data_IF_467291366742
#
_entry.id   IF_467291366742
#
_cell.length_a   1.000
_cell.length_b   1.000
_cell.length_c   1.000
_cell.angle_alpha   90.00
_cell.angle_beta   90.00
_cell.angle_gamma   90.00
#
_symmetry.space_group_name_H-M   'P 1'
#
loop_
_entity.id
_entity.type
_entity.pdbx_description
1 polymer ?
#
# COMPACT_ATOMS: atom_id res chain seq x y z
N UNK A 1 -29.06 71.47 -23.52
CA UNK A 1 -28.69 70.61 -24.51
C UNK A 1 -27.69 70.46 -24.03
N UNK A 2 -27.42 69.25 -23.18
CA UNK A 2 -25.40 68.59 -22.66
C UNK A 2 -25.26 67.85 -22.34
N UNK A 3 -25.72 66.46 -22.18
CA UNK A 3 -25.97 65.78 -21.16
C UNK A 3 -24.92 64.98 -21.14
N UNK A 4 -24.14 64.77 -20.08
CA UNK A 4 -22.45 64.70 -19.50
C UNK A 4 -22.59 62.92 -19.51
N UNK A 5 -21.46 62.14 -20.21
CA UNK A 5 -21.09 61.41 -19.94
C UNK A 5 -20.25 60.73 -19.59
N UNK A 6 -20.54 59.72 -18.34
CA UNK A 6 -19.59 59.29 -17.89
C UNK A 6 -19.08 58.21 -17.61
N UNK A 7 -17.86 58.18 -18.03
CA UNK A 7 -17.19 57.59 -19.11
C UNK A 7 -16.89 56.44 -17.68
N UNK A 8 -17.54 55.20 -17.48
CA UNK A 8 -16.84 54.12 -16.61
C UNK A 8 -15.41 52.92 -16.96
N UNK A 9 -14.85 54.16 -16.66
CA UNK A 9 -13.47 53.02 -16.69
C UNK A 9 -13.91 51.36 -15.92
N UNK A 10 -14.07 50.04 -16.75
CA UNK A 10 -14.02 49.41 -16.17
C UNK A 10 -12.42 48.67 -15.67
N UNK A 11 -12.04 48.54 -14.85
CA UNK A 11 -10.63 48.31 -13.82
C UNK A 11 -10.78 46.62 -14.16
N UNK A 12 -9.89 46.51 -15.33
CA UNK A 12 -10.53 44.86 -15.74
C UNK A 12 -9.84 44.23 -14.12
N UNK A 13 -9.83 43.49 -13.53
CA UNK A 13 -9.22 42.23 -12.69
C UNK A 13 -8.40 41.45 -13.33
N UNK A 14 -7.15 41.44 -13.15
CA UNK A 14 -6.28 40.95 -13.48
C UNK A 14 -6.72 39.54 -13.66
N UNK A 15 -7.18 38.81 -15.29
CA UNK A 15 -7.43 38.03 -15.53
C UNK A 15 -6.25 36.77 -15.15
N UNK A 16 -6.88 35.83 -14.46
CA UNK A 16 -6.10 34.44 -14.15
C UNK A 16 -5.94 34.09 -15.48
N UNK A 17 -4.66 34.12 -15.48
CA UNK A 17 -3.98 33.48 -16.85
C UNK A 17 -4.11 31.81 -16.54
N UNK A 18 -4.65 31.16 -17.82
CA UNK A 18 -4.94 29.62 -18.26
C UNK A 18 -3.80 29.03 -17.78
N UNK A 19 -3.40 28.66 -16.16
CA UNK A 19 -1.97 27.89 -16.02
C UNK A 19 -2.65 26.98 -16.94
N UNK A 20 -0.83 26.94 -17.74
CA UNK A 20 -0.21 25.50 -18.44
C UNK A 20 -0.80 23.98 -17.76
N UNK A 21 -1.44 23.04 -18.09
CA UNK A 21 -1.61 22.26 -17.65
C UNK A 21 -0.20 21.58 -16.98
N UNK A 22 -0.07 21.28 -15.95
CA UNK A 22 1.08 20.73 -15.25
C UNK A 22 1.47 19.39 -15.40
N UNK A 23 2.74 19.98 -15.63
CA UNK A 23 4.05 19.00 -16.26
C UNK A 23 4.77 18.20 -15.24
N UNK A 24 5.73 17.38 -15.34
CA UNK A 24 6.52 16.82 -14.71
C UNK A 24 8.04 17.04 -14.89
N UNK A 25 8.73 17.50 -14.33
CA UNK A 25 9.92 18.11 -13.98
C UNK A 25 10.84 17.33 -13.89
N UNK A 26 10.95 16.36 -13.13
CA UNK A 26 12.29 15.24 -12.77
C UNK A 26 12.77 15.48 -11.58
N UNK A 27 13.12 14.62 -10.69
CA UNK A 27 13.57 14.32 -9.64
C UNK A 27 14.58 15.64 -9.35
N UNK A 28 15.22 16.03 -10.10
CA UNK A 28 16.94 16.90 -10.53
C UNK A 28 16.30 18.38 -10.01
N UNK A 29 14.84 18.92 -10.15
CA UNK A 29 14.47 19.91 -9.82
C UNK A 29 14.56 19.94 -8.13
N UNK A 30 14.29 18.76 -7.34
CA UNK A 30 14.25 18.63 -5.81
C UNK A 30 16.04 18.70 -5.37
N UNK A 31 17.15 18.42 -6.23
CA UNK A 31 18.08 17.66 -5.64
C UNK A 31 19.10 19.09 -5.13
N UNK A 32 18.60 20.13 -4.89
CA UNK A 32 19.97 21.20 -4.86
C UNK A 32 20.14 20.96 -3.46
N UNK A 33 21.31 21.05 -2.40
CA UNK A 33 21.69 21.08 -1.13
C UNK A 33 21.31 22.02 -0.34
N UNK A 34 20.24 23.15 -0.48
CA UNK A 34 19.56 24.07 -0.14
C UNK A 34 18.45 23.83 -0.23
N UNK A 35 17.58 23.04 -1.07
CA UNK A 35 16.37 22.53 -1.03
C UNK A 35 16.50 20.76 -0.88
N UNK A 36 16.75 19.75 -1.35
CA UNK A 36 15.75 18.10 -0.31
C UNK A 36 17.63 17.45 -0.84
N UNK A 37 18.16 18.08 -1.54
CA UNK A 37 19.97 17.51 -1.73
C UNK A 37 20.97 17.37 -0.53
N UNK A 38 20.68 17.87 0.69
CA UNK A 38 21.56 17.81 1.34
C UNK A 38 22.07 16.21 1.76
N UNK A 39 23.41 16.20 1.85
CA UNK A 39 23.64 15.01 2.59
C UNK A 39 23.86 14.09 3.93
N UNK A 40 22.81 15.27 5.19
CA UNK A 40 22.65 15.15 6.25
C UNK A 40 21.40 15.82 6.48
N UNK A 41 20.30 15.33 7.44
CA UNK A 41 19.23 15.99 8.12
C UNK A 41 19.48 17.28 8.66
N UNK A 42 18.66 18.21 8.28
CA UNK A 42 18.23 19.70 9.10
C UNK A 42 17.54 18.90 9.74
N UNK A 43 17.66 20.06 11.08
CA UNK A 43 16.91 20.16 12.31
C UNK A 43 16.13 21.49 12.34
N UNK A 44 16.22 22.44 11.63
CA UNK A 44 15.79 23.85 11.80
C UNK A 44 14.89 23.99 10.60
N UNK A 45 14.45 23.40 9.99
CA UNK A 45 13.21 23.51 8.93
C UNK A 45 12.29 22.23 9.39
N UNK A 46 11.08 22.31 8.85
CA UNK A 46 9.45 21.42 8.85
C UNK A 46 10.26 19.65 7.85
N UNK A 47 10.78 20.08 7.34
CA UNK A 47 11.26 18.81 6.74
C UNK A 47 13.21 18.72 6.83
N UNK A 48 13.91 17.56 6.66
CA UNK A 48 14.94 16.91 6.89
C UNK A 48 16.26 17.39 5.87
N UNK A 49 15.45 18.22 4.45
CA UNK A 49 16.17 18.73 3.68
C UNK A 49 17.30 17.89 3.01
N UNK A 50 17.23 16.57 3.27
CA UNK A 50 18.25 15.60 2.66
C UNK A 50 17.11 14.13 1.83
N UNK A 51 16.11 14.45 1.69
CA UNK A 51 14.85 13.85 1.25
C UNK A 51 15.54 13.10 -0.30
N UNK A 52 16.21 13.96 -0.93
CA UNK A 52 16.62 13.50 -2.61
C UNK A 52 17.64 12.58 -2.32
N UNK A 53 18.59 13.10 -1.36
CA UNK A 53 19.85 12.00 -1.04
C UNK A 53 19.53 10.64 -0.53
N UNK A 54 18.10 10.87 0.22
CA UNK A 54 18.09 9.64 0.73
C UNK A 54 17.34 8.61 -0.05
N UNK A 55 16.55 9.04 -1.16
CA UNK A 55 15.66 8.37 -2.02
C UNK A 55 16.92 7.89 -3.17
N UNK A 56 17.56 8.71 -3.46
CA UNK A 56 18.26 8.35 -4.76
C UNK A 56 19.33 7.23 -4.47
N UNK A 57 20.05 7.50 -3.12
CA UNK A 57 21.35 6.38 -2.41
C UNK A 57 20.39 5.17 -1.55
N UNK A 58 18.89 5.37 -1.15
CA UNK A 58 18.60 3.88 -0.26
C UNK A 58 17.65 3.72 -0.72
N UNK A 59 16.65 4.49 -1.10
CA UNK A 59 15.22 4.00 -2.01
C UNK A 59 15.17 3.07 -2.91
N UNK A 60 14.70 2.23 -2.69
CA UNK A 60 14.38 1.24 -3.77
C UNK A 60 13.21 1.54 -5.47
N UNK A 61 12.67 2.90 -4.85
CA UNK A 61 11.95 3.06 -6.09
C UNK A 61 12.67 4.35 -7.11
N UNK A 62 13.77 4.43 -6.60
CA UNK A 62 15.22 5.16 -7.18
C UNK A 62 15.81 3.99 -8.79
N UNK A 63 15.47 2.70 -8.56
CA UNK A 63 16.37 2.06 -8.96
C UNK A 63 14.76 0.86 -9.99
N UNK A 64 13.47 1.17 -10.25
CA UNK A 64 12.79 0.29 -10.34
C UNK A 64 12.55 0.80 -11.97
N UNK A 65 13.49 1.38 -12.89
CA UNK A 65 13.53 1.27 -13.77
C UNK A 65 14.81 0.45 -14.25
N UNK A 66 15.65 0.51 -13.84
CA UNK A 66 16.93 -0.22 -13.55
C UNK A 66 16.56 -1.57 -13.63
N UNK A 67 15.67 -2.14 -12.79
CA UNK A 67 15.32 -3.83 -12.87
C UNK A 67 14.67 -4.44 -14.30
N UNK A 68 14.00 -3.26 -14.81
CA UNK A 68 13.93 -3.85 -16.14
C UNK A 68 14.70 -4.05 -16.90
N UNK A 69 15.91 -3.97 -16.70
CA UNK A 69 17.22 -4.31 -17.70
C UNK A 69 17.88 -5.64 -17.35
N UNK A 70 17.61 -6.35 -16.00
CA UNK A 70 18.26 -7.49 -15.52
C UNK A 70 18.01 -8.80 -16.02
N UNK A 71 18.35 -9.79 -15.70
CA UNK A 71 18.41 -10.80 -17.03
C UNK A 71 17.37 -11.30 -16.30
N UNK A 72 16.36 -11.29 -15.08
CA UNK A 72 15.00 -11.68 -14.76
C UNK A 72 13.96 -10.99 -15.83
N UNK A 73 14.34 -9.47 -16.06
CA UNK A 73 13.09 -9.23 -17.29
C UNK A 73 13.49 -9.39 -18.40
N UNK A 74 14.60 -9.57 -18.69
CA UNK A 74 14.74 -10.19 -20.31
C UNK A 74 14.42 -11.24 -20.15
N UNK A 75 14.19 -12.37 -19.21
CA UNK A 75 13.58 -13.80 -19.29
C UNK A 75 12.40 -13.32 -19.24
N UNK A 76 11.50 -12.64 -18.58
CA UNK A 76 10.00 -12.09 -18.56
C UNK A 76 9.65 -11.68 -20.13
N UNK A 77 10.15 -10.37 -20.54
CA UNK A 77 9.91 -10.20 -21.94
C UNK A 77 9.74 -11.23 -22.92
N UNK A 78 11.29 -12.00 -22.68
CA UNK A 78 11.00 -13.34 -23.72
C UNK A 78 9.47 -14.31 -23.83
N UNK A 79 9.42 -14.67 -22.30
CA UNK A 79 8.41 -15.53 -21.85
C UNK A 79 6.72 -14.61 -22.40
N UNK A 80 6.76 -13.25 -22.28
CA UNK A 80 5.44 -12.86 -22.48
C UNK A 80 5.94 -12.12 -24.10
N UNK A 81 6.57 -12.34 -24.80
CA UNK A 81 6.78 -12.40 -26.03
C UNK A 81 6.91 -10.45 -26.64
N UNK A 82 7.41 -10.33 -25.55
CA UNK A 82 7.51 -8.27 -25.38
C UNK A 82 9.31 -7.93 -26.42
N UNK A 83 9.25 -7.19 -26.56
CA UNK A 83 10.25 -6.85 -27.18
C UNK A 83 11.39 -6.62 -25.94
N UNK A 84 11.43 -6.32 -25.01
CA UNK A 84 11.65 -5.54 -24.08
C UNK A 84 11.04 -5.16 -22.86
N UNK A 85 11.47 -5.63 -21.65
CA UNK A 85 10.86 -5.00 -20.38
C UNK A 85 10.69 -3.18 -20.29
N UNK A 86 12.01 -2.52 -20.47
CA UNK A 86 11.83 -1.36 -20.31
C UNK A 86 11.70 -0.35 -21.62
N UNK A 87 10.68 -0.85 -22.41
CA UNK A 87 9.54 -0.22 -23.27
C UNK A 87 8.59 -0.67 -23.32
N UNK A 88 8.66 -1.93 -22.21
CA UNK A 88 6.86 -2.38 -22.11
C UNK A 88 6.12 -1.28 -21.65
N UNK A 89 4.95 -0.83 -22.23
CA UNK A 89 3.89 0.01 -21.33
C UNK A 89 3.75 -0.76 -20.08
N UNK A 90 3.00 -1.91 -19.94
CA UNK A 90 2.61 -2.36 -19.00
C UNK A 90 4.02 -2.53 -17.75
N UNK A 91 5.21 -2.68 -17.91
CA UNK A 91 6.44 -2.86 -17.06
C UNK A 91 6.56 -1.24 -16.58
N UNK A 92 6.61 -0.41 -17.76
CA UNK A 92 7.04 0.93 -17.40
C UNK A 92 5.64 1.95 -16.41
N UNK A 93 4.01 1.17 -16.26
CA UNK A 93 3.52 1.70 -15.78
C UNK A 93 3.20 1.90 -14.33
N UNK A 94 4.20 0.81 -13.76
CA UNK A 94 4.79 0.77 -12.03
C UNK A 94 6.38 0.84 -11.95
N UNK A 95 6.98 0.63 -12.42
CA UNK A 95 8.31 1.34 -12.53
C UNK A 95 9.04 2.66 -13.33
N UNK A 96 8.76 3.06 -14.00
CA UNK A 96 9.11 4.59 -14.03
C UNK A 96 7.99 5.57 -14.23
N UNK A 97 7.71 6.72 -14.21
CA UNK A 97 6.91 7.87 -14.25
C UNK A 97 6.28 7.77 -15.92
N UNK A 98 5.81 6.96 -16.56
CA UNK A 98 5.45 7.09 -17.65
C UNK A 98 3.97 7.87 -17.81
N UNK A 99 4.07 9.02 -18.15
CA UNK A 99 3.18 10.11 -18.55
C UNK A 99 3.50 10.40 -19.91
N UNK A 100 2.12 10.79 -21.09
CA UNK A 100 2.20 11.32 -22.60
C UNK A 100 3.37 12.99 -22.66
N UNK A 101 4.06 12.63 -23.64
CA UNK A 101 5.39 13.50 -23.80
C UNK A 101 4.28 15.46 -23.73
N UNK A 102 2.94 15.43 -23.95
CA UNK A 102 2.76 17.15 -23.95
C UNK A 102 2.47 17.15 -22.07
N UNK A 103 2.71 16.13 -21.27
CA UNK A 103 2.90 16.53 -19.81
C UNK A 103 4.48 16.27 -18.99
N UNK A 104 5.27 15.95 -20.22
CA UNK A 104 6.84 16.07 -19.60
C UNK A 104 7.86 17.57 -19.95
N UNK A 105 7.92 18.51 -18.70
CA UNK A 105 9.17 19.12 -19.20
C UNK A 105 10.05 18.55 -19.94
N UNK A 106 11.47 19.77 -20.29
CA UNK A 106 12.27 19.31 -20.68
C UNK A 106 13.09 18.88 -19.78
N UNK A 107 13.45 18.82 -19.14
CA UNK A 107 14.33 18.40 -17.95
C UNK A 107 14.00 16.46 -17.19
N UNK A 108 12.81 16.33 -17.77
CA UNK A 108 12.15 14.67 -17.31
C UNK A 108 12.73 14.16 -18.05
N UNK A 109 13.28 13.06 -17.28
CA UNK A 109 13.65 11.53 -17.16
C UNK A 109 12.86 10.61 -17.09
N UNK A 110 12.25 9.71 -17.79
CA UNK A 110 11.59 8.14 -17.33
C UNK A 110 12.35 7.26 -16.79
N UNK A 111 13.96 7.51 -16.65
CA UNK A 111 15.09 6.52 -16.74
C UNK A 111 15.11 6.69 -14.70
N UNK A 112 14.75 8.13 -14.21
CA UNK A 112 14.35 8.23 -13.14
C UNK A 112 13.99 7.41 -12.16
N UNK A 113 13.01 5.95 -13.02
CA UNK A 113 12.23 5.61 -11.89
C UNK A 113 10.85 5.88 -11.80
N UNK A 114 10.59 5.41 -10.00
CA UNK A 114 10.17 5.59 -9.37
C UNK A 114 10.61 7.24 -8.47
N UNK A 115 10.26 8.23 -9.12
CA UNK A 115 10.61 9.59 -8.88
C UNK A 115 9.87 10.18 -8.02
N UNK A 116 10.38 11.58 -7.31
CA UNK A 116 9.58 12.27 -5.88
C UNK A 116 7.92 12.37 -6.59
N UNK A 117 7.87 13.05 -8.05
CA UNK A 117 6.57 13.09 -8.58
C UNK A 117 5.49 11.87 -9.10
N UNK A 118 6.39 10.83 -8.87
CA UNK A 118 5.57 9.49 -8.83
C UNK A 118 4.48 9.68 -7.93
N UNK A 119 4.93 10.31 -6.59
CA UNK A 119 4.38 10.17 -5.54
C UNK A 119 3.69 11.44 -4.98
N UNK A 120 4.25 12.68 -5.42
CA UNK A 120 4.12 13.92 -5.07
C UNK A 120 3.21 14.41 -6.08
N UNK A 121 3.09 14.07 -7.70
CA UNK A 121 2.15 15.00 -8.71
C UNK A 121 3.21 16.04 -9.13
N UNK A 122 3.07 16.25 -10.86
CA UNK A 122 3.61 17.22 -11.39
C UNK A 122 4.19 18.27 -10.72
N UNK A 123 5.24 18.64 -10.63
CA UNK A 123 5.91 19.52 -9.76
C UNK A 123 5.43 21.35 -10.47
N UNK A 124 5.76 21.35 -11.90
CA UNK A 124 5.62 22.33 -12.67
C UNK A 124 4.99 23.97 -11.96
N UNK A 125 4.06 23.43 -11.75
CA UNK A 125 2.96 24.31 -11.14
C UNK A 125 3.01 24.85 -9.77
N UNK A 126 3.60 23.89 -8.56
CA UNK A 126 3.35 24.12 -7.03
C UNK A 126 5.16 24.04 -6.64
N UNK A 127 6.30 23.90 -7.59
CA UNK A 127 7.64 23.90 -7.23
C UNK A 127 8.01 25.28 -6.66
N UNK A 128 7.29 26.55 -7.83
CA UNK A 128 8.03 28.37 -7.36
C UNK A 128 6.88 28.55 -6.12
N UNK A 129 6.08 28.14 -6.01
CA UNK A 129 4.68 28.16 -4.61
C UNK A 129 6.11 27.66 -2.89
N UNK A 130 6.28 26.47 -3.34
CA UNK A 130 7.03 25.82 -2.60
C UNK A 130 8.01 26.23 -2.03
N UNK A 131 9.05 27.20 -3.35
CA UNK A 131 10.32 27.59 -2.84
C UNK A 131 10.18 28.94 -1.72
N UNK A 132 8.98 29.24 -1.62
CA UNK A 132 8.89 30.88 -0.97
C UNK A 132 9.17 30.87 0.18
N UNK A 133 9.06 31.97 1.17
CA UNK A 133 9.18 32.16 2.54
C UNK A 133 8.43 31.42 3.05
N UNK A 134 7.27 31.91 3.25
CA UNK A 134 6.45 31.34 3.65
C UNK A 134 5.02 29.94 3.43
N UNK A 135 6.25 29.20 2.30
CA UNK A 135 5.91 27.69 2.08
C UNK A 135 5.57 26.78 3.19
N UNK A 136 6.60 26.70 4.48
CA UNK A 136 6.84 25.96 5.60
C UNK A 136 5.12 25.98 6.39
N UNK A 137 4.24 27.08 6.20
CA UNK A 137 2.85 27.17 7.08
C UNK A 137 2.16 26.08 6.54
N UNK A 138 1.17 25.33 7.27
CA UNK A 138 0.46 24.47 6.84
C UNK A 138 -0.95 24.68 6.11
N UNK A 139 -1.23 26.30 6.04
CA UNK A 139 -2.40 26.74 5.30
C UNK A 139 -1.88 27.20 3.41
N UNK A 140 -0.72 26.89 3.61
CA UNK A 140 0.21 27.07 1.77
C UNK A 140 0.22 26.03 1.17
N UNK A 141 0.13 24.56 2.31
CA UNK A 141 -0.01 23.27 1.65
C UNK A 141 -1.21 23.09 0.78
N UNK A 142 -2.48 23.54 1.11
CA UNK A 142 -3.60 23.57 0.06
C UNK A 142 -3.17 24.29 -1.38
N UNK A 143 -2.48 25.63 -0.83
CA UNK A 143 -2.06 26.16 -2.20
C UNK A 143 -1.50 25.22 -3.72
N UNK A 144 -0.01 24.47 -2.86
CA UNK A 144 0.21 23.17 -3.67
C UNK A 144 -0.38 22.43 -3.87
N UNK A 145 -1.49 21.62 -3.34
CA UNK A 145 -2.85 20.87 -3.95
C UNK A 145 -3.63 21.34 -5.05
N UNK A 146 -3.86 22.46 -4.64
CA UNK A 146 -4.69 23.10 -5.36
C UNK A 146 -4.14 23.44 -7.27
N UNK A 147 -2.62 23.23 -6.94
CA UNK A 147 -2.17 23.39 -7.69
C UNK A 147 -0.95 22.16 -8.77
N UNK A 148 -1.59 21.06 -7.85
CA UNK A 148 -1.58 19.59 -8.44
C UNK A 148 -0.58 18.70 -7.61
N UNK A 149 -0.19 19.18 -6.71
CA UNK A 149 0.55 18.54 -5.87
C UNK A 149 -0.78 17.00 -5.30
N UNK A 150 -0.17 16.18 -4.62
CA UNK A 150 -0.41 15.17 -4.14
C UNK A 150 -0.40 15.28 -2.41
N UNK A 151 -1.23 15.63 -1.82
CA UNK A 151 -1.12 15.39 -0.27
C UNK A 151 -1.10 13.88 0.26
N UNK A 152 0.02 14.15 0.36
CA UNK A 152 0.76 12.53 1.11
C UNK A 152 0.47 13.21 2.97
N UNK A 153 0.64 13.97 3.02
CA UNK A 153 0.25 14.24 4.62
C UNK A 153 -0.93 13.48 5.42
N UNK A 154 -1.72 13.21 4.37
CA UNK A 154 -3.21 12.79 4.55
C UNK A 154 -3.05 11.10 4.46
N UNK A 155 -2.80 10.08 5.68
CA UNK A 155 -2.25 8.85 5.31
C UNK A 155 -3.48 8.20 4.37
N UNK A 156 -4.95 8.30 4.17
CA UNK A 156 -5.86 7.32 2.74
C UNK A 156 -5.36 8.19 2.02
N UNK A 157 -5.04 9.05 0.93
CA UNK A 157 -4.22 9.97 0.37
C UNK A 157 -2.81 8.82 -0.20
N UNK A 158 -1.92 9.25 0.59
CA UNK A 158 -0.31 8.18 0.96
C UNK A 158 -0.87 6.99 0.13
N UNK A 159 -2.00 6.15 1.05
CA UNK A 159 -2.37 4.61 1.11
C UNK A 159 -2.66 4.75 -0.41
N UNK A 160 -3.51 5.14 -0.97
CA UNK A 160 -3.71 5.29 -2.54
C UNK A 160 -2.98 5.48 -3.33
N UNK A 161 -2.19 6.12 -3.12
CA UNK A 161 -1.12 6.53 -4.17
C UNK A 161 0.21 4.99 -3.92
N UNK A 162 0.27 4.57 -2.93
CA UNK A 162 0.82 3.36 -3.04
C UNK A 162 1.04 2.46 -3.82
N UNK A 163 -1.07 2.25 -3.52
CA UNK A 163 -1.66 0.90 -3.54
C UNK A 163 -2.21 0.70 -5.32
N UNK A 164 -1.74 2.41 -6.43
CA UNK A 164 -1.79 2.26 -7.33
C UNK A 164 -0.77 1.42 -8.43
N UNK A 165 0.16 0.98 -7.27
CA UNK A 165 1.11 0.05 -8.06
C UNK A 165 1.14 -1.18 -6.99
N UNK A 166 0.92 -1.11 -5.88
CA UNK A 166 1.29 -2.22 -4.99
C UNK A 166 0.30 -3.16 -4.59
N UNK A 167 -1.13 -2.74 -5.19
CA UNK A 167 -2.45 -3.48 -5.26
C UNK A 167 -2.75 -3.66 -6.98
N UNK A 168 -2.68 -2.13 -7.33
CA UNK A 168 -3.13 -2.03 -8.95
C UNK A 168 -4.45 -1.71 -9.33
N UNK A 169 -4.24 -0.43 -10.47
CA UNK A 169 -5.32 0.38 -10.66
C UNK A 169 -5.99 -0.64 -11.95
N UNK A 170 -6.60 0.04 -12.78
CA UNK A 170 -7.22 -0.74 -14.22
C UNK A 170 -5.73 -0.46 -15.13
N UNK A 171 -4.52 0.59 -14.71
CA UNK A 171 -3.47 0.85 -16.34
C UNK A 171 -2.53 0.45 -15.46
N UNK A 172 -2.71 0.09 -14.62
CA UNK A 172 -1.27 -0.37 -13.20
C UNK A 172 -1.68 -1.92 -12.62
N UNK A 173 -1.02 -2.74 -13.20
CA UNK A 173 -1.29 -4.04 -12.70
C UNK A 173 -0.16 -4.84 -12.60
N UNK A 174 -0.21 -6.20 -12.00
CA UNK A 174 0.21 -7.42 -12.25
C UNK A 174 -1.12 -8.63 -12.45
N UNK A 175 -0.59 -9.47 -13.82
CA UNK A 175 -1.73 -10.65 -13.39
C UNK A 175 -1.07 -11.69 -13.40
N UNK A 176 -1.63 -12.89 -13.56
CA UNK A 176 -0.97 -14.26 -13.48
C UNK A 176 -0.13 -14.33 -14.37
N UNK A 177 -0.09 -13.82 -15.43
CA UNK A 177 0.47 -14.47 -16.74
C UNK A 177 2.26 -13.73 -16.30
N UNK A 178 2.21 -12.05 -15.65
CA UNK A 178 3.26 -11.66 -15.19
C UNK A 178 4.24 -12.25 -14.33
N UNK A 179 3.19 -12.88 -13.35
CA UNK A 179 3.37 -13.79 -12.10
C UNK A 179 4.20 -14.85 -12.75
N UNK A 180 3.79 -15.72 -13.25
CA UNK A 180 4.24 -16.89 -13.87
C UNK A 180 4.96 -16.65 -15.07
N UNK A 181 5.41 -15.31 -15.33
CA UNK A 181 6.90 -15.51 -16.16
C UNK A 181 7.82 -14.57 -15.18
N UNK A 182 7.51 -14.57 -14.26
CA UNK A 182 8.92 -14.34 -13.29
C UNK A 182 8.63 -13.19 -11.78
N UNK A 183 7.38 -12.40 -12.67
CA UNK A 183 6.78 -10.69 -11.59
C UNK A 183 6.65 -11.39 -10.57
N UNK A 184 7.34 -10.90 -9.36
CA UNK A 184 7.05 -10.79 -7.77
C UNK A 184 5.44 -11.38 -7.73
N UNK A 185 4.94 -11.53 -6.91
CA UNK A 185 3.65 -11.11 -6.45
C UNK A 185 3.20 -9.97 -5.59
N UNK A 186 2.32 -9.36 -5.84
CA UNK A 186 2.08 -8.04 -5.17
C UNK A 186 2.01 -8.12 -3.79
N UNK A 187 2.57 -8.02 -2.58
CA UNK A 187 2.24 -7.60 -1.21
C UNK A 187 2.84 -6.81 -0.60
N UNK A 188 1.80 -5.94 0.14
CA UNK A 188 1.74 -4.64 0.53
C UNK A 188 0.80 -4.51 2.14
N UNK A 189 1.68 -3.58 3.17
CA UNK A 189 0.57 -2.71 3.83
C UNK A 189 1.53 -1.64 4.45
N UNK A 190 0.66 -0.89 4.49
CA UNK A 190 1.20 0.85 4.63
C UNK A 190 2.42 0.87 5.55
N UNK A 191 2.27 0.77 6.97
CA UNK A 191 2.83 0.83 7.93
C UNK A 191 4.23 -0.01 8.18
N UNK A 192 4.23 -1.11 7.49
CA UNK A 192 5.27 -2.36 7.57
C UNK A 192 6.53 -1.83 6.62
N UNK A 193 5.72 -1.49 4.97
CA UNK A 193 6.87 -0.90 4.32
C UNK A 193 6.96 0.48 4.41
N UNK A 194 5.95 1.23 4.75
CA UNK A 194 6.84 2.24 5.20
C UNK A 194 7.78 2.56 6.48
N UNK A 195 8.05 1.51 7.39
CA UNK A 195 8.99 1.72 8.57
C UNK A 195 10.26 0.58 8.08
N UNK A 196 10.34 0.15 6.65
CA UNK A 196 11.33 -0.51 6.42
C UNK A 196 12.27 -0.04 4.87
N UNK A 197 10.91 0.87 4.34
CA UNK A 197 11.93 1.71 3.21
C UNK A 197 12.47 2.89 3.67
N UNK A 198 13.58 3.56 3.24
CA UNK A 198 14.09 4.82 3.97
C UNK A 198 13.00 5.52 3.71
N UNK A 199 12.39 6.00 5.41
CA UNK A 199 11.95 7.58 5.49
C UNK A 199 12.40 8.36 5.02
N UNK A 200 11.73 8.92 4.28
CA UNK A 200 12.75 10.79 3.92
C UNK A 200 11.48 11.55 3.85
N UNK A 201 11.15 11.32 5.17
CA UNK A 201 9.69 12.75 5.74
C UNK A 201 9.90 12.72 7.37
N UNK A 202 9.53 13.31 7.74
CA UNK A 202 8.91 13.66 9.19
C UNK A 202 8.07 12.59 9.90
N UNK A 203 7.95 11.42 11.08
CA UNK A 203 6.44 11.33 11.02
C UNK A 203 6.38 12.72 12.43
N UNK A 204 5.07 12.52 12.26
CA UNK A 204 4.40 13.75 13.21
C UNK A 204 4.19 12.74 15.08
N UNK A 205 5.40 12.02 15.32
CA UNK A 205 5.44 11.55 16.34
C UNK A 205 4.88 12.28 17.65
N UNK A 206 5.55 13.49 17.66
CA UNK A 206 5.15 14.89 18.35
C UNK A 206 3.47 14.90 18.70
N UNK A 207 2.92 14.96 17.62
CA UNK A 207 1.68 14.98 17.78
C UNK A 207 0.68 13.61 17.98
N UNK A 208 1.13 12.65 17.80
CA UNK A 208 0.69 11.37 17.65
C UNK A 208 1.55 10.40 18.00
N UNK A 209 1.74 9.90 19.19
CA UNK A 209 2.77 9.26 19.52
C UNK A 209 2.98 7.37 18.64
N UNK A 210 1.77 7.15 18.84
CA UNK A 210 0.91 6.31 17.76
C UNK A 210 0.46 6.30 16.31
N UNK A 211 1.28 7.22 15.56
CA UNK A 211 0.83 7.16 14.30
C UNK A 211 1.20 6.26 13.19
N UNK A 212 2.28 5.37 13.64
CA UNK A 212 2.22 4.06 12.82
C UNK A 212 0.89 3.16 13.25
N UNK A 213 0.77 2.84 14.48
CA UNK A 213 -0.54 2.33 14.56
C UNK A 213 -1.96 3.10 13.86
N UNK A 214 -1.79 4.48 13.75
CA UNK A 214 -2.85 4.60 12.92
C UNK A 214 -2.97 4.64 11.19
N UNK A 215 -2.09 4.53 11.03
CA UNK A 215 -1.17 4.36 9.32
C UNK A 215 -1.54 3.23 9.32
N UNK A 216 -1.28 2.21 10.07
CA UNK A 216 -1.69 0.15 9.87
C UNK A 216 -3.16 0.34 9.47
N UNK A 217 -4.07 1.18 10.75
CA UNK A 217 -5.66 1.19 10.72
C UNK A 217 -5.75 1.85 9.69
N UNK A 218 -5.29 2.86 8.87
CA UNK A 218 -6.09 3.62 7.89
C UNK A 218 -6.11 2.39 6.46
N UNK A 219 -4.54 2.75 6.45
CA UNK A 219 -3.51 1.47 5.55
C UNK A 219 -4.15 0.31 5.33
N UNK A 220 -4.65 -0.54 6.01
CA UNK A 220 -5.54 -1.77 6.08
C UNK A 220 -7.33 -1.67 5.82
N UNK A 221 -7.95 -0.35 6.12
CA UNK A 221 -9.04 0.30 5.84
C UNK A 221 -9.03 0.28 4.06
N UNK A 222 -8.34 1.10 3.41
CA UNK A 222 -7.95 1.64 2.13
C UNK A 222 -7.60 0.76 1.71
N UNK A 223 -6.48 -0.57 1.49
CA UNK A 223 -6.22 -1.36 0.65
C UNK A 223 -7.52 -2.57 0.61
N UNK A 224 -8.33 -2.59 2.13
CA UNK A 224 -9.38 -3.67 1.57
C UNK A 224 -10.86 -2.96 0.82
N UNK A 225 -10.62 -1.77 0.67
CA UNK A 225 -11.59 -1.35 -0.01
C UNK A 225 -11.32 -1.33 -1.15
N UNK A 226 -9.74 -1.21 -1.68
CA UNK A 226 -9.44 -1.01 -2.86
C UNK A 226 -8.94 -2.25 -3.65
N UNK A 227 -9.03 -3.39 -2.88
CA UNK A 227 -9.05 -4.90 -3.37
C UNK A 227 -10.36 -5.09 -3.75
N UNK A 228 -11.43 -4.70 -2.87
CA UNK A 228 -12.66 -5.62 -3.36
C UNK A 228 -13.51 -4.50 -4.32
N UNK A 229 -12.91 -3.43 -4.40
CA UNK A 229 -13.00 -2.63 -5.85
C UNK A 229 -11.77 -2.79 -6.99
N UNK A 230 -10.97 -3.84 -7.27
CA UNK A 230 -10.44 -4.70 -8.20
C UNK A 230 -10.92 -5.64 -8.19
N UNK A 231 -11.65 -7.04 -7.21
CA UNK A 231 -12.25 -7.79 -7.40
C UNK A 231 -13.90 -7.17 -7.94
N UNK A 232 -14.40 -6.59 -7.82
CA UNK A 232 -15.73 -6.08 -9.19
C UNK A 232 -15.24 -5.66 -10.25
N UNK A 233 -14.37 -5.25 -10.44
CA UNK A 233 -13.45 -4.60 -11.91
C UNK A 233 -12.84 -6.09 -12.56
N UNK A 234 -12.14 -6.91 -11.81
CA UNK A 234 -11.41 -7.79 -12.57
C UNK A 234 -12.75 -8.93 -12.73
N UNK A 235 -14.41 -9.26 -12.40
CA UNK A 235 -14.75 -9.55 -12.22
C UNK A 235 -15.42 -9.04 -13.91
N UNK A 236 -15.60 -8.15 -13.94
CA UNK A 236 -16.49 -7.18 -15.47
C UNK A 236 -14.85 -7.69 -16.40
N UNK A 237 -13.79 -8.12 -16.24
CA UNK A 237 -12.66 -7.54 -17.07
C UNK A 237 -12.99 -8.76 -18.42
N UNK A 238 -11.64 -8.79 -19.31
CA UNK A 238 -11.92 -10.07 -20.19
C UNK A 238 -11.48 -11.67 -19.89
N UNK A 239 -10.78 -11.51 -18.30
CA UNK A 239 -9.73 -12.25 -18.09
C UNK A 239 -10.56 -12.84 -16.59
N UNK A 240 -11.30 -13.78 -16.38
CA UNK A 240 -11.62 -14.24 -14.81
C UNK A 240 -11.64 -15.92 -15.17
N UNK A 241 -11.28 -16.34 -13.49
CA UNK A 241 -11.02 -15.52 -12.53
C UNK A 241 -9.93 -15.11 -12.70
N UNK A 242 -8.92 -13.77 -12.23
CA UNK A 242 -7.90 -13.28 -12.03
C UNK A 242 -6.85 -13.78 -11.15
N UNK A 243 -6.16 -15.17 -11.49
CA UNK A 243 -5.95 -15.83 -10.56
C UNK A 243 -4.27 -15.11 -9.43
N UNK A 244 -3.86 -13.93 -9.71
CA UNK A 244 -2.86 -13.40 -9.03
C UNK A 244 -3.85 -12.81 -7.48
N UNK A 245 -5.18 -12.80 -7.70
CA UNK A 245 -6.24 -12.47 -6.57
C UNK A 245 -6.41 -13.80 -5.79
N UNK A 246 -6.00 -14.89 -6.12
CA UNK A 246 -6.18 -16.22 -5.45
C UNK A 246 -4.64 -16.81 -4.85
N UNK A 247 -5.22 -17.28 -3.47
CA UNK A 247 -4.14 -17.49 -2.70
C UNK A 247 -2.87 -18.76 -3.95
N UNK A 248 -1.63 -18.27 -3.72
CA UNK A 248 -0.78 -19.01 -4.72
C UNK A 248 -0.17 -20.30 -4.54
N UNK A 249 -0.32 -20.15 -2.88
CA UNK A 249 -0.05 -21.82 -2.32
C UNK A 249 -0.72 -22.48 -1.78
N UNK A 250 -2.24 -22.03 -2.47
CA UNK A 250 -2.95 -23.44 -2.55
C UNK A 250 -2.72 -24.27 -3.43
N UNK A 251 -1.73 -24.20 -4.66
CA UNK A 251 -1.37 -24.77 -5.90
C UNK A 251 0.22 -24.84 -6.10
N UNK A 252 0.93 -23.79 -5.45
CA UNK A 252 2.13 -23.96 -5.53
C UNK A 252 2.90 -24.13 -4.18
N UNK A 253 2.47 -25.64 -3.58
CA UNK A 253 3.14 -25.92 -2.41
C UNK A 253 3.86 -27.29 -2.84
N UNK A 254 4.71 -27.81 -1.75
CA UNK A 254 4.83 -29.25 -1.65
C UNK A 254 3.98 -30.68 -1.62
N UNK A 255 4.22 -31.25 -2.58
CA UNK A 255 3.34 -32.53 -2.97
C UNK A 255 3.87 -33.32 -2.26
N UNK A 256 2.78 -33.67 -0.83
CA UNK A 256 3.71 -34.80 -0.14
C UNK A 256 2.62 -35.64 -0.07
N UNK A 257 2.84 -37.14 0.25
CA UNK A 257 1.88 -37.95 0.85
C UNK A 257 0.94 -37.56 1.40
N UNK A 258 -0.80 -38.06 1.18
CA UNK A 258 -1.76 -37.41 2.22
C UNK A 258 -1.52 -37.10 3.78
N UNK A 259 -0.97 -38.06 4.00
CA UNK A 259 -0.78 -38.76 5.64
C UNK A 259 0.57 -37.58 6.45
N UNK A 260 1.25 -36.95 5.20
CA UNK A 260 2.48 -35.96 5.33
C UNK A 260 1.89 -34.51 4.89
N UNK A 261 1.08 -34.33 4.72
CA UNK A 261 0.23 -33.23 4.24
C UNK A 261 -0.43 -32.25 5.27
N UNK A 262 -0.64 -31.51 5.98
CA UNK A 262 -1.44 -30.47 7.29
C UNK A 262 -2.36 -30.23 6.32
N UNK A 263 -2.24 -29.77 5.13
CA UNK A 263 -3.48 -28.95 3.91
C UNK A 263 -4.31 -30.11 3.89
N UNK A 264 -4.40 -31.50 3.94
CA UNK A 264 -4.75 -32.59 3.37
C UNK A 264 -5.63 -33.06 4.32
N UNK A 265 -4.83 -32.81 5.85
CA UNK A 265 -4.99 -33.55 7.21
C UNK A 265 -6.31 -32.80 7.54
N UNK A 266 -6.20 -31.18 7.32
CA UNK A 266 -6.83 -30.13 7.55
C UNK A 266 -8.27 -29.96 6.88
N UNK A 267 -8.29 -30.35 5.65
CA UNK A 267 -9.12 -30.30 4.67
C UNK A 267 -9.27 -29.09 3.77
N UNK A 268 -10.48 -28.66 3.55
CA UNK A 268 -10.53 -27.71 2.53
C UNK A 268 -11.90 -26.82 3.24
N UNK A 269 -11.86 -26.31 4.44
CA UNK A 269 -13.32 -25.78 4.73
C UNK A 269 -13.36 -24.34 4.07
N UNK A 270 -15.19 -24.45 3.54
CA UNK A 270 -15.69 -23.10 2.89
C UNK A 270 -15.41 -23.56 1.36
N UNK A 271 -14.66 -24.26 1.06
CA UNK A 271 -14.18 -24.64 -0.80
C UNK A 271 -14.49 -25.94 -1.07
N UNK A 272 -14.37 -26.29 -2.31
CA UNK A 272 -13.98 -27.83 -3.23
C UNK A 272 -13.11 -27.56 -3.27
N UNK A 273 -12.19 -28.99 -2.84
CA UNK A 273 -10.82 -29.61 -2.92
C UNK A 273 -10.41 -29.32 -4.01
N UNK A 274 -9.24 -28.39 -4.54
CA UNK A 274 -8.89 -27.73 -5.96
C UNK A 274 -9.22 -26.68 -6.81
N UNK A 275 -10.45 -25.67 -5.90
CA UNK A 275 -10.29 -24.63 -5.70
C UNK A 275 -9.33 -23.53 -4.77
N UNK A 276 -8.05 -22.86 -5.78
CA UNK A 276 -8.14 -22.07 -4.96
C UNK A 276 -8.38 -21.18 -4.46
N UNK A 277 -8.56 -20.46 -2.76
CA UNK A 277 -9.05 -19.52 -2.39
C UNK A 277 -9.09 -18.30 -2.69
N UNK A 278 -9.53 -17.12 -2.22
CA UNK A 278 -9.69 -15.88 -2.63
C UNK A 278 -8.76 -15.85 -1.53
N UNK A 279 -7.70 -14.83 -1.75
CA UNK A 279 -6.67 -14.33 -0.86
C UNK A 279 -7.61 -13.19 0.36
N UNK A 280 -7.10 -13.64 1.24
CA UNK A 280 -7.64 -13.14 2.36
C UNK A 280 -6.60 -12.10 3.43
N UNK A 281 -5.48 -11.99 2.66
CA UNK A 281 -4.40 -11.46 3.26
C UNK A 281 -4.42 -9.61 4.23
N UNK A 282 -5.26 -9.44 3.19
CA UNK A 282 -5.79 -7.79 3.26
C UNK A 282 -6.99 -8.05 4.28
N UNK A 283 -7.56 -8.82 4.53
CA UNK A 283 -8.98 -8.66 5.58
C UNK A 283 -8.55 -9.14 6.92
N UNK A 284 -7.60 -10.15 6.78
CA UNK A 284 -7.43 -11.47 8.54
C UNK A 284 -7.23 -10.92 9.62
N UNK A 285 -6.49 -9.82 9.30
CA UNK A 285 -5.54 -9.33 10.38
C UNK A 285 -6.64 -7.64 10.41
N UNK A 286 -6.15 -7.39 9.69
CA UNK A 286 -7.43 -5.52 9.32
C UNK A 286 -9.19 -6.07 10.47
N UNK A 287 -9.29 -7.23 9.83
CA UNK A 287 -10.93 -7.69 11.37
C UNK A 287 -10.64 -7.85 12.66
N UNK A 288 -9.17 -7.86 13.12
CA UNK A 288 -8.93 -7.31 14.25
C UNK A 288 -8.99 -5.91 14.68
N UNK A 289 -8.28 -5.14 14.17
CA UNK A 289 -8.67 -3.34 14.20
C UNK A 289 -9.96 -3.14 13.90
N UNK A 290 -10.70 -3.93 13.36
CA UNK A 290 -12.41 -3.13 13.03
C UNK A 290 -13.28 -3.77 14.12
N UNK A 291 -12.57 -4.88 14.68
CA UNK A 291 -13.32 -5.22 16.33
C UNK A 291 -12.88 -4.80 17.18
N UNK A 292 -11.57 -4.17 17.47
CA UNK A 292 -11.34 -2.88 18.69
C UNK A 292 -12.06 -1.57 18.41
N UNK A 293 -12.16 -1.27 16.96
CA UNK A 293 -12.73 0.16 16.85
C UNK A 293 -13.82 0.29 17.03
N UNK A 294 -14.45 -0.98 16.37
CA UNK A 294 -16.28 -1.31 16.23
C UNK A 294 -16.31 -2.17 16.35
N UNK A 295 -16.94 -3.23 16.88
CA UNK A 295 -17.94 -4.30 16.87
C UNK A 295 -18.96 -4.69 15.65
N UNK A 296 -19.72 -3.56 15.72
CA UNK A 296 -21.11 -3.50 14.94
C UNK A 296 -20.58 -3.29 13.32
N UNK A 297 -19.70 -2.74 12.94
CA UNK A 297 -19.21 -2.47 11.89
C UNK A 297 -18.33 -4.21 11.45
N UNK A 298 -17.43 -4.71 12.61
CA UNK A 298 -16.40 -5.87 12.14
C UNK A 298 -17.30 -7.04 11.65
N UNK A 299 -18.73 -6.80 12.49
CA UNK A 299 -19.71 -8.53 12.54
C UNK A 299 -20.00 -8.20 10.82
N UNK A 300 -21.05 -7.26 10.48
CA UNK A 300 -21.03 -6.55 8.97
C UNK A 300 -20.28 -6.69 7.79
N UNK A 301 -18.71 -6.08 8.44
CA UNK A 301 -17.94 -6.61 7.06
C UNK A 301 -17.40 -7.68 6.92
N UNK A 302 -16.99 -8.83 8.48
CA UNK A 302 -17.00 -10.22 8.09
C UNK A 302 -18.22 -10.88 7.13
N UNK A 303 -19.50 -10.71 7.33
CA UNK A 303 -20.43 -11.16 6.82
C UNK A 303 -20.34 -10.94 5.17
N UNK A 304 -20.03 -9.69 4.78
CA UNK A 304 -19.43 -9.07 3.41
C UNK A 304 -18.21 -9.67 2.78
N UNK A 305 -17.76 -9.92 3.49
CA UNK A 305 -16.10 -10.62 3.09
C UNK A 305 -16.18 -12.01 3.11
N UNK A 306 -17.12 -12.88 4.15
CA UNK A 306 -17.66 -14.49 3.39
C UNK A 306 -18.55 -14.46 2.00
N UNK A 307 -19.39 -13.61 1.49
CA UNK A 307 -20.25 -14.04 0.69
C UNK A 307 -19.18 -13.35 -0.50
N UNK A 308 -17.99 -12.71 -0.68
CA UNK A 308 -17.31 -12.47 -1.44
C UNK A 308 -16.66 -13.31 -1.41
N UNK A 309 -16.17 -14.22 -0.52
CA UNK A 309 -14.72 -15.21 -0.47
C UNK A 309 -15.71 -16.00 -0.96
N UNK A 310 -16.74 -16.66 -0.91
CA UNK A 310 -17.46 -18.22 -1.10
C UNK A 310 -17.81 -17.79 -2.38
N UNK A 311 -18.14 -16.67 -2.99
CA UNK A 311 -18.63 -16.40 -4.85
C UNK A 311 -17.15 -16.10 -5.49
N UNK A 312 -16.15 -16.11 -4.95
CA UNK A 312 -14.64 -15.94 -6.03
C UNK A 312 -14.17 -17.19 -5.59
N UNK A 313 -13.99 -18.09 -4.55
CA UNK A 313 -13.30 -19.10 -4.49
C UNK A 313 -14.17 -20.39 -5.10
N UNK A 314 -15.56 -19.93 -5.08
CA UNK A 314 -16.15 -21.21 -6.67
C UNK A 314 -15.61 -21.06 -7.93
N UNK A 315 -15.06 -19.80 -8.18
CA UNK A 315 -14.52 -20.31 -9.80
C UNK A 315 -15.54 -20.27 -10.64
N UNK A 316 -17.36 -20.76 -10.29
CA UNK A 316 -18.03 -20.93 -11.08
C UNK A 316 -19.08 -20.10 -11.02
N UNK A 317 -19.20 -19.00 -9.97
CA UNK A 317 -20.03 -18.04 -9.19
C UNK A 317 -20.53 -16.81 -10.79
N UNK A 318 -21.18 -16.78 -10.72
CA UNK A 318 -21.99 -15.36 -11.53
C UNK A 318 -21.37 -14.45 -11.20
N UNK A 319 -20.55 -13.79 -12.55
CA UNK A 319 -19.54 -12.64 -12.18
C UNK A 319 -20.02 -11.13 -12.14
N UNK A 320 -21.76 -11.30 -12.63
CA UNK A 320 -22.19 -9.72 -11.77
C UNK A 320 -22.57 -10.04 -10.63
N UNK A 321 -22.58 -11.22 -9.90
CA UNK A 321 -23.06 -11.36 -8.60
C UNK A 321 -21.73 -10.90 -8.01
N UNK A 322 -20.90 -11.30 -8.30
CA UNK A 322 -19.59 -10.87 -7.80
C UNK A 322 -19.24 -9.57 -8.02
N UNK A 323 -19.35 -9.12 -8.63
CA UNK A 323 -19.44 -7.80 -9.30
C UNK A 323 -20.16 -6.69 -7.96
N UNK A 324 -21.47 -7.18 -7.93
CA UNK A 324 -22.30 -6.48 -6.74
C UNK A 324 -21.77 -6.91 -5.97
N UNK A 325 -21.58 -7.85 -5.18
CA UNK A 325 -21.35 -7.95 -3.61
C UNK A 325 -19.78 -7.22 -3.45
N UNK A 326 -19.07 -7.59 -4.27
CA UNK A 326 -17.78 -7.12 -4.22
C UNK A 326 -17.65 -5.17 -4.16
N UNK A 327 -18.09 -4.53 -4.76
CA UNK A 327 -19.00 -3.31 -5.20
C UNK A 327 -19.83 -2.96 -3.56
N UNK A 328 -20.51 -3.25 -3.01
CA UNK A 328 -21.09 -3.58 -1.70
C UNK A 328 -20.47 -3.53 -0.35
N UNK A 329 -19.97 -4.57 -0.67
CA UNK A 329 -18.44 -4.59 0.52
C UNK A 329 -17.58 -3.57 0.66
N UNK A 330 -17.44 -3.00 -0.94
CA UNK A 330 -16.52 -2.00 -0.84
C UNK A 330 -16.72 -0.98 -0.16
N UNK A 331 -17.44 -0.17 -0.16
CA UNK A 331 -18.31 0.85 0.36
C UNK A 331 -18.59 0.49 1.49
N UNK A 332 -19.05 -0.44 2.23
CA UNK A 332 -18.45 -0.77 4.06
C UNK A 332 -16.91 -0.43 3.91
N UNK A 333 -16.32 -1.27 3.57
CA UNK A 333 -14.68 -0.42 4.05
C UNK A 333 -14.50 0.83 4.03
N UNK A 334 -15.08 1.45 2.49
CA UNK A 334 -14.84 3.13 2.62
C UNK A 334 -15.41 3.68 4.00
N UNK A 335 -16.50 3.41 4.71
CA UNK A 335 -16.84 4.08 5.54
C UNK A 335 -16.28 3.71 6.91
N UNK A 336 -15.32 2.71 7.03
CA UNK A 336 -14.19 2.40 7.61
C UNK A 336 -12.94 3.17 7.85
N UNK A 337 -12.70 3.46 6.82
CA UNK A 337 -11.54 4.46 6.15
C UNK A 337 -11.84 5.70 7.01
N UNK A 338 -12.94 6.34 7.13
CA UNK A 338 -12.99 8.08 7.97
C UNK A 338 -13.23 7.37 9.56
N UNK A 339 -13.61 6.28 10.01
CA UNK A 339 -13.51 5.46 11.45
C UNK A 339 -12.18 5.81 11.57
N UNK A 340 -11.05 4.99 10.74
CA UNK A 340 -10.06 4.47 11.23
C UNK A 340 -8.94 6.08 11.72
N UNK A 341 -9.41 7.12 10.88
CA UNK A 341 -8.89 8.12 11.02
C UNK A 341 -9.20 9.13 12.01
N UNK A 342 -10.40 8.79 12.57
CA UNK A 342 -10.39 9.17 14.10
C UNK A 342 -10.57 8.64 15.14
N UNK A 343 -10.58 7.22 14.94
CA UNK A 343 -10.19 6.32 15.89
C UNK A 343 -9.37 6.32 17.56
N UNK A 344 -9.98 6.27 18.60
CA UNK A 344 -8.52 7.14 19.24
C UNK A 344 -7.67 5.32 19.75
N UNK A 345 -6.00 5.79 19.20
CA UNK A 345 -5.26 4.75 19.66
C UNK A 345 -4.47 5.06 20.80
N UNK A 346 -4.06 3.93 21.76
CA UNK A 346 -3.21 4.34 22.57
C UNK A 346 -2.65 3.03 22.96
N UNK A 347 -1.75 2.48 24.25
CA UNK A 347 -1.00 1.67 24.73
C UNK A 347 -1.94 0.56 25.18
N UNK A 348 -3.21 0.61 25.71
CA UNK A 348 -3.97 -0.69 26.02
C UNK A 348 -5.17 -1.11 24.99
N UNK A 349 -5.55 -0.30 23.74
CA UNK A 349 -5.59 -0.74 22.73
C UNK A 349 -4.72 -1.26 21.51
N UNK A 350 -3.45 -0.91 21.67
CA UNK A 350 -2.01 -1.64 20.66
C UNK A 350 -2.10 -2.84 21.64
N UNK A 351 -2.13 -3.00 22.71
CA UNK A 351 -1.75 -4.31 23.33
C UNK A 351 -2.88 -4.77 23.16
N UNK A 352 -4.39 -4.91 23.48
CA UNK A 352 -5.38 -5.67 22.98
C UNK A 352 -5.11 -5.94 21.62
N UNK A 353 -4.93 -5.38 20.59
CA UNK A 353 -4.88 -5.76 19.39
C UNK A 353 -3.36 -6.95 18.66
N UNK A 354 -2.39 -6.41 19.53
CA UNK A 354 -1.39 -7.55 19.01
C UNK A 354 -1.72 -9.12 19.75
N UNK A 355 -2.45 -8.68 21.08
CA UNK A 355 -2.94 -10.12 21.56
C UNK A 355 -4.25 -10.90 20.76
N UNK A 356 -5.07 -10.01 20.28
CA UNK A 356 -5.88 -10.70 19.10
C UNK A 356 -5.77 -11.28 18.37
N UNK A 357 -4.58 -10.12 17.47
CA UNK A 357 -3.61 -11.21 16.78
C UNK A 357 -3.24 -12.46 16.91
N UNK A 358 -2.42 -12.55 18.04
CA UNK A 358 -1.79 -13.74 18.48
C UNK A 358 -3.23 -15.12 19.21
N UNK A 359 -3.93 -14.54 19.33
CA UNK A 359 -5.09 -15.23 19.84
C UNK A 359 -6.06 -16.16 18.55
N UNK A 360 -5.86 -15.01 17.71
CA UNK A 360 -6.36 -15.32 16.19
C UNK A 360 -5.56 -16.41 15.11
N UNK A 361 -4.43 -16.97 16.19
CA UNK A 361 -3.65 -17.66 15.16
C UNK A 361 -3.86 -19.47 14.55
N UNK A 362 -4.59 -19.55 14.81
CA UNK A 362 -4.95 -21.13 14.36
C UNK A 362 -5.97 -20.42 12.67
N UNK A 363 -6.65 -19.60 12.96
CA UNK A 363 -7.42 -18.93 11.74
C UNK A 363 -6.82 -18.09 10.58
N UNK A 364 -5.56 -17.31 11.38
CA UNK A 364 -4.45 -17.04 10.31
C UNK A 364 -3.80 -17.94 9.72
N UNK A 365 -3.35 -18.86 10.48
CA UNK A 365 -2.27 -19.68 9.73
C UNK A 365 -3.16 -20.99 8.85
N UNK A 366 -4.17 -20.82 9.19
CA UNK A 366 -4.90 -21.77 8.04
C UNK A 366 -6.05 -20.87 6.80
N UNK A 367 -5.87 -19.88 6.85
CA UNK A 367 -5.76 -19.28 5.67
C UNK A 367 -5.12 -19.26 4.17
N UNK A 368 -3.38 -18.68 4.30
CA UNK A 368 -2.36 -18.65 3.90
C UNK A 368 -1.05 -18.15 3.71
N UNK A 369 -0.13 -18.64 2.92
CA UNK A 369 1.08 -18.10 3.75
C UNK A 369 1.16 -16.37 3.32
N UNK A 370 0.17 -15.93 3.01
CA UNK A 370 0.51 -14.19 3.06
C UNK A 370 -0.12 -13.57 3.79
N UNK A 371 -1.32 -14.75 4.39
CA UNK A 371 -1.92 -14.05 5.83
C UNK A 371 -1.36 -14.35 6.86
N UNK A 372 -0.72 -15.29 6.72
CA UNK A 372 0.83 -15.83 7.85
C UNK A 372 1.89 -14.29 8.16
N UNK A 373 2.41 -14.05 6.49
CA UNK A 373 3.24 -13.18 6.50
C UNK A 373 3.05 -11.72 7.06
N UNK A 374 1.25 -11.38 6.54
CA UNK A 374 0.75 -10.04 6.68
C UNK A 374 0.91 -10.30 8.21
N UNK A 375 0.38 -11.13 9.04
CA UNK A 375 0.08 -10.88 10.52
C UNK A 375 1.87 -10.80 11.41
N UNK A 376 2.43 -11.24 10.45
CA UNK A 376 3.87 -11.03 11.46
C UNK A 376 4.50 -9.54 11.32
N UNK A 377 4.03 -8.83 9.77
CA UNK A 377 4.31 -7.60 9.71
C UNK A 377 3.63 -6.92 10.70
N UNK A 378 2.53 -7.03 10.36
CA UNK A 378 1.62 -6.06 11.36
C UNK A 378 2.02 -5.69 12.35
N UNK A 379 2.35 -7.68 13.26
CA UNK A 379 2.64 -7.70 14.66
C UNK A 379 4.05 -7.14 15.07
N UNK A 380 4.96 -7.22 14.38
CA UNK A 380 6.32 -6.78 14.42
C UNK A 380 6.18 -5.00 14.19
N UNK A 381 5.36 -4.27 13.58
CA UNK A 381 4.99 -2.60 13.40
C UNK A 381 4.29 -2.78 14.32
N UNK A 382 3.13 -2.89 15.01
CA UNK A 382 2.61 -2.64 16.51
C UNK A 382 3.43 -3.00 17.58
N UNK A 383 4.56 -4.06 17.51
CA UNK A 383 5.18 -4.33 18.74
C UNK A 383 6.31 -2.93 18.78
N UNK A 384 6.73 -2.42 17.27
CA UNK A 384 7.81 -1.55 17.62
C UNK A 384 7.18 0.04 17.86
N UNK A 385 6.16 0.02 17.46
CA UNK A 385 5.39 1.14 17.99
C UNK A 385 4.85 1.35 19.27
N UNK A 386 4.66 -0.10 19.87
CA UNK A 386 4.29 -0.11 21.33
C UNK A 386 5.51 -0.02 22.21
N UNK A 387 6.77 -0.68 22.12
CA UNK A 387 7.65 -0.38 22.89
C UNK A 387 8.29 0.91 22.62
N UNK A 388 8.25 1.66 21.88
CA UNK A 388 8.87 3.09 21.56
C UNK A 388 7.92 3.98 23.07
N UNK A 389 6.46 3.74 23.17
CA UNK A 389 5.66 4.03 23.86
C UNK A 389 5.15 3.80 25.15
N UNK A 390 5.49 2.86 25.54
CA UNK A 390 5.61 1.96 26.73
C UNK A 390 6.52 1.07 27.33
N UNK A 391 6.68 0.69 28.46
CA UNK A 391 8.02 -0.10 29.11
C UNK A 391 7.42 -1.53 28.79
N UNK A 392 8.28 -2.12 28.05
CA UNK A 392 8.25 -3.42 28.11
C UNK A 392 10.14 -4.58 28.83
N UNK A 393 9.04 -4.97 29.82
CA UNK A 393 10.78 -5.36 30.62
C UNK A 393 11.19 -6.88 29.93
N UNK A 394 10.21 -7.55 28.96
CA UNK A 394 11.29 -8.29 28.01
C UNK A 394 10.86 -8.50 26.86
N UNK A 395 11.61 -7.06 26.08
CA UNK A 395 11.63 -6.38 25.06
C UNK A 395 12.07 -7.19 23.41
N UNK A 396 13.57 -7.57 24.22
CA UNK A 396 14.13 -8.45 23.35
C UNK A 396 13.81 -9.76 23.14
N UNK A 397 13.16 -10.47 23.92
CA UNK A 397 12.57 -11.84 23.82
C UNK A 397 11.50 -11.95 22.83
N UNK A 398 10.05 -10.75 23.48
CA UNK A 398 9.08 -10.43 22.40
C UNK A 398 9.90 -10.21 20.98
N UNK A 399 10.53 -9.21 20.74
CA UNK A 399 11.28 -8.98 19.45
C UNK A 399 11.94 -10.19 19.04
N UNK A 400 12.69 -11.25 19.02
CA UNK A 400 12.94 -11.82 18.81
C UNK A 400 12.07 -13.02 18.36
N UNK A 401 11.20 -13.66 19.15
CA UNK A 401 10.05 -14.19 18.85
C UNK A 401 9.63 -13.62 17.35
N UNK A 402 9.14 -12.45 17.72
CA UNK A 402 8.27 -11.96 16.33
C UNK A 402 9.16 -12.08 14.93
N UNK A 403 10.63 -11.88 14.98
CA UNK A 403 11.44 -12.43 14.07
C UNK A 403 11.78 -13.84 14.08
N UNK A 404 11.32 -14.78 14.66
CA UNK A 404 11.97 -16.00 14.48
C UNK A 404 10.29 -16.39 13.13
N UNK A 405 9.16 -15.40 12.95
CA UNK A 405 8.17 -15.47 12.29
C UNK A 405 8.67 -15.68 10.66
N UNK A 406 9.63 -14.66 10.36
CA UNK A 406 9.83 -14.48 9.27
C UNK A 406 10.55 -15.32 8.36
N UNK A 407 11.20 -16.44 8.98
CA UNK A 407 11.68 -17.34 9.08
C UNK A 407 11.07 -18.55 7.84
N UNK A 408 9.30 -18.44 8.32
CA UNK A 408 8.60 -19.55 7.15
C UNK A 408 8.11 -18.96 6.05
N UNK A 409 8.80 -17.73 5.70
CA UNK A 409 8.35 -17.15 4.46
C UNK A 409 10.09 -16.74 3.64
N UNK A 410 10.92 -17.93 4.07
CA UNK A 410 12.15 -17.27 3.13
C UNK A 410 11.92 -18.59 2.07
N UNK A 411 11.25 -19.93 1.95
CA UNK A 411 10.54 -20.73 1.14
C UNK A 411 8.74 -20.60 1.50
N UNK A 412 8.53 -19.77 0.93
CA UNK A 412 6.67 -19.95 0.74
C UNK A 412 6.49 -21.30 0.43
N UNK A 413 6.65 -21.57 -0.31
CA UNK A 413 6.43 -23.17 -0.45
C UNK A 413 6.58 -24.69 -0.13
N UNK A 414 7.50 -24.08 1.49
CA UNK A 414 7.68 -24.74 2.56
C UNK A 414 6.61 -24.63 3.42
N UNK A 415 5.93 -23.39 4.00
CA UNK A 415 4.99 -23.07 4.86
C UNK A 415 4.03 -23.95 5.41
N UNK A 416 3.97 -23.64 7.15
CA UNK A 416 3.23 -24.88 7.25
C UNK A 416 2.64 -24.21 8.29
N UNK A 417 1.39 -24.43 8.15
CA UNK A 417 0.05 -23.53 9.04
C UNK A 417 0.10 -23.68 10.85
N UNK A 418 -0.01 -25.29 10.92
CA UNK A 418 0.50 -25.47 12.43
C UNK A 418 2.12 -25.05 13.45
N UNK A 419 3.01 -25.34 12.46
CA UNK A 419 3.93 -24.53 12.98
C UNK A 419 4.27 -23.04 12.94
N UNK A 420 3.43 -21.76 12.35
CA UNK A 420 3.24 -20.67 12.52
C UNK A 420 2.26 -20.42 13.59
N UNK A 421 1.13 -21.36 13.81
CA UNK A 421 -0.13 -21.07 14.88
C UNK A 421 0.80 -21.61 15.93
N UNK A 422 1.73 -22.52 16.22
CA UNK A 422 2.70 -22.56 17.29
C UNK A 422 3.47 -21.65 17.62
N UNK A 423 4.07 -20.83 16.72
CA UNK A 423 5.24 -19.72 17.27
C UNK A 423 4.13 -18.97 17.40
N UNK A 424 3.12 -18.24 16.83
CA UNK A 424 2.26 -16.86 16.77
C UNK A 424 2.03 -16.79 17.92
N UNK A 425 1.40 -18.02 18.86
CA UNK A 425 0.76 -18.33 20.18
C UNK A 425 2.02 -18.17 21.18
N UNK A 426 3.18 -18.35 20.89
CA UNK A 426 4.12 -18.12 21.72
C UNK A 426 4.55 -16.93 21.63
N UNK A 427 4.40 -16.12 20.83
CA UNK A 427 4.47 -14.46 20.62
C UNK A 427 3.71 -13.82 21.98
N UNK A 428 2.36 -14.62 21.41
CA UNK A 428 0.79 -14.07 22.45
C UNK A 428 1.43 -14.11 24.04
N UNK A 429 2.21 -15.29 24.19
CA UNK A 429 2.10 -15.43 25.68
C UNK A 429 3.44 -14.78 26.43
N UNK A 430 3.83 -14.19 25.23
CA UNK A 430 5.01 -13.20 26.00
C UNK A 430 4.74 -11.68 26.20
N UNK A 431 3.45 -11.80 25.41
CA UNK A 431 3.09 -10.11 25.89
C UNK A 431 2.12 -10.00 26.83
N UNK A 432 2.79 -9.40 27.82
CA UNK A 432 2.55 -9.33 29.17
C UNK A 432 1.57 -7.63 29.23
#
# INVERSE_FOLDING_TARGET
MQRLIFALTIIASAADLPKDAPKYTGPGSCASPSCHGGVAPRSDTSVWQNEYSTWVVKDKHANAYSVLTNPVATRMAKILGLKSADTAPKCLACHALDVPDNQRARTFDSMDGVSCESCHGPASNWLGPHTTKDSSKPENHQEWVNLGMRDLRDPVHRTSTCLECHLGTKDKFVDHEMIAAGHPDLYFELASFQSVMPRHWKLATDKDPWVDVRDLAIGGAVQLRDQLKKVARDAQGPVWPEYANLDCFACHHSLTPAMDSWRQERGYPGHRPGNPPWNLSRYIVFKQVVNEVDRGSAQQLSSDIEKVYALVTALAADRSQIAAQATAASEAADKLVQKMTTAPIDAPMTQRLMKAICADADNIAAQDERSAEQSAMVLDSLYVAYSRNAKVDNADRVHASIQALFKQFEDPSSYNGPKFAQALRAVGDLLK
#
